data_IF_657808432296
#
_entry.id   IF_657808432296
#
_cell.length_a   1.000
_cell.length_b   1.000
_cell.length_c   1.000
_cell.angle_alpha   90.00
_cell.angle_beta   90.00
_cell.angle_gamma   90.00
#
_symmetry.space_group_name_H-M   'P 1'
#
loop_
_entity.id
_entity.type
_entity.pdbx_description
1 polymer ?
#
# COMPACT_ATOMS: atom_id res chain seq x y z
N UNK A 1 23.47 10.73 -3.57
CA UNK A 1 22.01 10.11 -3.87
C UNK A 1 21.25 10.25 -3.09
N UNK A 2 20.03 11.47 -3.38
CA UNK A 2 19.05 11.29 -2.06
C UNK A 2 17.87 9.88 -2.17
N UNK A 3 17.67 9.70 -1.13
CA UNK A 3 16.46 8.56 -0.89
C UNK A 3 15.31 8.44 -0.59
N UNK A 4 15.08 9.49 -0.53
CA UNK A 4 13.31 9.84 -0.18
C UNK A 4 13.02 10.94 -1.41
N UNK A 5 11.50 11.05 -1.83
CA UNK A 5 11.01 11.87 -2.17
C UNK A 5 10.71 13.14 -1.58
N UNK A 6 10.90 14.66 -1.72
CA UNK A 6 10.54 15.77 -1.41
C UNK A 6 10.21 16.29 -2.38
N UNK A 7 9.37 17.04 -2.49
CA UNK A 7 8.68 17.96 -4.04
C UNK A 7 8.46 19.23 -3.54
N UNK A 8 8.69 19.65 -2.07
CA UNK A 8 9.16 21.29 -2.17
C UNK A 8 10.41 21.51 -1.96
N UNK A 9 10.90 20.21 -1.18
CA UNK A 9 12.88 20.73 -1.72
C UNK A 9 13.35 20.62 -3.11
N UNK A 10 12.64 19.87 -3.64
CA UNK A 10 12.65 19.93 -5.48
C UNK A 10 13.93 18.70 -5.46
N UNK A 11 13.78 17.53 -4.42
CA UNK A 11 14.73 16.26 -4.96
C UNK A 11 13.55 15.07 -5.00
N UNK A 12 13.73 14.19 -5.34
CA UNK A 12 12.75 12.99 -5.51
C UNK A 12 14.22 11.90 -4.99
N UNK A 13 13.87 10.38 -5.11
CA UNK A 13 14.81 9.55 -4.94
C UNK A 13 15.55 9.35 -5.99
N UNK A 14 16.61 9.04 -6.07
CA UNK A 14 17.42 8.81 -6.68
C UNK A 14 18.36 10.17 -7.70
N UNK A 15 18.10 11.53 -6.66
CA UNK A 15 18.86 12.42 -7.49
C UNK A 15 19.91 12.65 -7.21
N UNK A 16 20.91 12.81 -7.89
CA UNK A 16 22.58 13.08 -7.83
C UNK A 16 22.89 14.49 -7.22
N UNK A 17 23.56 14.88 -6.07
CA UNK A 17 24.53 16.15 -6.53
C UNK A 17 25.90 15.97 -5.09
N UNK A 18 26.33 16.86 -5.05
CA UNK A 18 27.88 16.95 -4.58
C UNK A 18 27.51 17.78 -3.42
N UNK A 19 27.95 17.06 -2.01
CA UNK A 19 28.40 17.84 -0.89
C UNK A 19 29.19 18.58 -1.35
N UNK A 20 29.13 19.75 -0.69
CA UNK A 20 29.95 21.10 -1.08
C UNK A 20 29.70 21.85 0.16
N UNK A 21 29.35 22.03 1.38
CA UNK A 21 29.86 22.37 2.43
C UNK A 21 28.36 21.75 3.52
N UNK A 22 28.39 22.11 4.62
CA UNK A 22 27.92 22.18 6.12
C UNK A 22 26.66 23.59 6.60
N UNK A 23 25.59 23.27 7.34
CA UNK A 23 25.34 24.48 7.88
C UNK A 23 25.69 24.56 9.44
N UNK A 24 25.77 25.56 10.05
CA UNK A 24 26.09 26.03 11.67
C UNK A 24 25.81 24.52 12.47
N UNK A 25 24.47 24.41 12.27
CA UNK A 25 23.73 23.26 12.50
C UNK A 25 23.98 21.47 11.99
N UNK A 26 25.39 21.50 11.16
CA UNK A 26 25.72 20.48 10.98
C UNK A 26 25.28 19.88 9.85
N UNK A 27 24.20 20.22 8.82
CA UNK A 27 23.31 19.59 7.83
C UNK A 27 24.01 19.77 6.50
N UNK A 28 24.09 18.71 5.84
CA UNK A 28 24.64 18.97 4.52
C UNK A 28 24.11 19.68 3.42
N UNK A 29 25.11 20.91 3.24
CA UNK A 29 24.65 21.57 1.88
C UNK A 29 24.96 20.57 0.40
N UNK A 30 24.09 19.99 -0.13
CA UNK A 30 24.08 19.53 -1.41
C UNK A 30 23.77 20.17 -2.54
N UNK A 31 24.74 20.25 -3.62
CA UNK A 31 24.56 21.06 -4.56
C UNK A 31 24.04 19.89 -5.74
N UNK A 32 22.71 20.31 -6.12
CA UNK A 32 22.05 19.49 -7.50
C UNK A 32 23.19 19.84 -8.84
N UNK A 33 23.00 19.12 -9.90
CA UNK A 33 23.32 18.85 -11.52
C UNK A 33 22.51 20.73 -11.84
N UNK A 34 22.04 21.14 -11.63
CA UNK A 34 21.44 22.07 -12.05
C UNK A 34 21.71 23.53 -10.84
N UNK A 35 22.80 23.54 -9.85
CA UNK A 35 23.30 24.63 -9.41
C UNK A 35 22.59 24.78 -8.23
N UNK A 36 21.26 24.25 -7.97
CA UNK A 36 20.16 24.63 -6.97
C UNK A 36 21.28 23.98 -5.38
N UNK A 37 21.44 24.71 -4.52
CA UNK A 37 21.93 24.19 -3.40
C UNK A 37 20.73 23.41 -2.51
N UNK A 38 20.88 22.69 -1.81
CA UNK A 38 19.71 22.25 -0.81
C UNK A 38 20.54 21.61 0.65
N UNK A 39 19.90 22.47 1.80
CA UNK A 39 20.03 21.82 2.86
C UNK A 39 19.28 20.42 3.35
N UNK A 40 19.88 19.41 3.71
CA UNK A 40 19.33 18.74 3.86
C UNK A 40 19.05 17.29 4.95
N UNK A 41 17.79 17.67 5.35
CA UNK A 41 17.52 17.92 7.47
C UNK A 41 17.17 16.07 7.15
N UNK A 42 17.35 15.51 7.92
CA UNK A 42 16.98 14.23 8.73
C UNK A 42 15.89 14.24 8.03
N UNK A 43 15.06 12.71 7.84
CA UNK A 43 14.36 12.02 7.52
C UNK A 43 13.69 10.84 8.33
N UNK A 44 12.45 11.13 8.27
CA UNK A 44 11.92 9.40 8.92
C UNK A 44 11.40 8.36 7.94
N UNK A 45 12.29 7.19 8.14
CA UNK A 45 11.13 6.10 7.75
C UNK A 45 10.63 5.47 8.37
N UNK A 46 9.31 4.71 8.46
CA UNK A 46 8.68 3.76 9.59
C UNK A 46 8.01 2.58 8.55
N UNK A 47 8.40 1.24 9.45
CA UNK A 47 8.02 0.26 9.35
C UNK A 47 6.19 0.05 10.05
N UNK A 48 5.67 -0.24 9.38
CA UNK A 48 4.17 -0.61 9.48
C UNK A 48 3.37 -1.50 9.36
N UNK A 49 2.72 -2.38 10.52
CA UNK A 49 1.55 -3.26 10.42
C UNK A 49 0.17 -2.71 10.74
N UNK A 50 -0.24 -2.50 9.30
CA UNK A 50 -1.57 -1.87 9.38
C UNK A 50 -1.54 -0.13 9.66
N UNK A 51 -1.84 0.04 10.64
CA UNK A 51 -1.85 1.17 11.18
C UNK A 51 -1.03 1.56 12.43
N UNK A 52 -0.62 0.66 12.60
CA UNK A 52 1.09 0.55 13.30
C UNK A 52 2.01 0.68 13.25
N UNK A 53 2.54 2.02 13.70
CA UNK A 53 4.26 2.11 13.55
C UNK A 53 4.64 0.80 14.22
N UNK A 54 5.44 -0.06 13.76
CA UNK A 54 6.46 -0.89 14.47
C UNK A 54 7.75 -0.29 14.91
N UNK A 55 8.52 0.35 14.17
CA UNK A 55 9.70 0.91 13.93
C UNK A 55 9.75 2.15 13.27
N UNK A 56 10.80 3.20 13.37
CA UNK A 56 10.71 3.96 12.55
C UNK A 56 12.82 4.25 12.82
N UNK A 57 12.97 4.71 11.72
CA UNK A 57 14.62 5.72 11.72
C UNK A 57 14.49 6.76 11.22
N UNK A 58 15.11 7.57 11.61
CA UNK A 58 15.23 9.07 11.30
C UNK A 58 17.07 8.98 11.10
N UNK A 59 17.16 9.51 9.62
CA UNK A 59 18.08 9.64 9.36
C UNK A 59 18.56 10.14 8.17
N UNK A 60 19.55 11.36 7.78
CA UNK A 60 19.89 11.51 6.43
C UNK A 60 19.53 10.90 5.02
N UNK A 61 18.00 11.86 4.26
CA UNK A 61 17.71 11.14 3.29
C UNK A 61 18.87 10.82 1.96
N UNK A 62 20.54 10.63 2.30
CA UNK A 62 21.50 10.82 1.53
C UNK A 62 22.30 8.81 1.88
N UNK A 63 22.46 8.75 0.38
CA UNK A 63 23.53 7.58 0.07
C UNK A 63 24.61 8.05 -0.96
N UNK A 64 25.80 7.29 -0.50
CA UNK A 64 26.88 7.60 -1.35
C UNK A 64 26.66 7.09 -2.42
N UNK A 65 27.32 7.43 -3.78
CA UNK A 65 26.52 7.51 -4.99
C UNK A 65 27.89 7.35 -6.60
N UNK A 66 28.67 7.17 -5.48
CA UNK A 66 29.54 6.65 -6.59
C UNK A 66 29.73 5.16 -7.24
N UNK A 67 29.03 4.13 -7.00
CA UNK A 67 28.83 2.96 -7.55
C UNK A 67 27.26 2.68 -7.15
N UNK A 68 25.93 2.15 -7.45
CA UNK A 68 25.06 1.42 -7.09
C UNK A 68 25.37 0.16 -7.74
N UNK A 69 24.40 -0.61 -7.34
CA UNK A 69 24.13 -1.97 -7.97
C UNK A 69 22.95 -1.62 -8.87
N UNK A 70 22.56 -2.45 -10.20
CA UNK A 70 22.11 -2.21 -11.06
C UNK A 70 20.27 -2.83 -10.54
N UNK A 71 19.95 -3.70 -9.55
CA UNK A 71 19.37 -3.89 -8.46
C UNK A 71 18.67 -2.57 -7.70
N UNK A 72 19.27 -1.58 -7.54
CA UNK A 72 18.99 -0.51 -6.77
C UNK A 72 18.69 0.24 -7.92
N UNK A 73 19.18 0.69 -8.86
CA UNK A 73 19.25 1.68 -9.94
C UNK A 73 17.53 1.21 -10.90
N UNK A 74 16.79 0.20 -10.62
CA UNK A 74 15.77 -0.41 -11.15
C UNK A 74 14.82 0.93 -11.63
N UNK A 75 14.34 1.25 -12.07
CA UNK A 75 12.81 2.20 -11.83
C UNK A 75 13.49 3.83 -12.00
N UNK A 76 15.05 3.77 -11.63
CA UNK A 76 15.85 5.09 -12.08
C UNK A 76 15.92 5.82 -13.25
N UNK A 77 15.90 6.60 -13.59
CA UNK A 77 16.31 7.63 -14.84
C UNK A 77 17.63 8.33 -14.27
N UNK A 78 18.71 8.52 -15.35
CA UNK A 78 19.88 8.22 -15.35
C UNK A 78 20.61 9.26 -16.33
N UNK A 79 21.36 10.27 -16.15
CA UNK A 79 21.74 11.46 -16.99
C UNK A 79 23.23 9.98 -17.80
N UNK A 80 23.87 9.79 -17.12
CA UNK A 80 25.15 9.17 -17.20
C UNK A 80 25.11 8.40 -16.28
N UNK A 81 26.04 7.15 -16.94
CA UNK A 81 26.53 5.98 -15.99
C UNK A 81 28.18 5.16 -16.62
N UNK A 82 28.71 4.81 -15.87
CA UNK A 82 29.51 4.14 -15.99
C UNK A 82 28.77 2.82 -15.50
N UNK A 83 29.00 1.66 -16.47
CA UNK A 83 28.23 0.19 -16.25
C UNK A 83 29.44 -0.75 -16.35
N UNK A 84 28.90 -1.63 -15.32
CA UNK A 84 30.52 -3.00 -15.74
C UNK A 84 29.27 -4.30 -15.65
N UNK A 85 29.10 -5.02 -16.42
CA UNK A 85 28.01 -5.81 -16.57
C UNK A 85 28.97 -7.57 -16.42
N UNK A 86 30.25 -7.54 -16.29
CA UNK A 86 31.31 -8.66 -16.76
C UNK A 86 30.77 -9.56 -15.25
N UNK A 87 30.28 -9.31 -14.27
CA UNK A 87 29.97 -10.38 -13.31
C UNK A 87 28.47 -10.07 -13.22
N UNK A 88 27.53 -9.73 -14.38
CA UNK A 88 26.13 -9.81 -14.29
C UNK A 88 25.96 -11.85 -14.16
N UNK A 89 24.81 -11.75 -13.67
CA UNK A 89 24.43 -12.81 -13.22
C UNK A 89 22.88 -13.50 -13.57
N UNK A 90 21.87 -12.40 -13.60
CA UNK A 90 20.60 -12.52 -13.53
C UNK A 90 20.27 -11.76 -14.78
N UNK A 91 18.98 -13.05 -15.52
CA UNK A 91 18.70 -12.78 -16.62
C UNK A 91 17.74 -11.44 -16.39
N UNK A 92 17.96 -10.91 -18.17
CA UNK A 92 17.40 -9.27 -18.35
C UNK A 92 18.57 -8.22 -17.24
N UNK A 93 19.27 -8.49 -16.80
CA UNK A 93 20.43 -7.79 -15.78
C UNK A 93 21.15 -6.59 -17.10
N UNK A 94 21.40 -6.92 -17.59
CA UNK A 94 22.14 -5.84 -18.39
C UNK A 94 20.86 -4.85 -18.85
N UNK A 95 19.63 -5.32 -19.68
CA UNK A 95 18.42 -4.47 -20.30
C UNK A 95 18.47 -3.67 -19.12
N UNK A 96 18.30 -3.71 -17.95
CA UNK A 96 17.78 -3.29 -16.62
C UNK A 96 18.73 -2.03 -16.50
N UNK A 97 20.13 -2.46 -16.15
CA UNK A 97 20.90 -1.14 -16.00
C UNK A 97 21.40 -0.03 -17.37
N UNK A 98 21.41 -1.18 -18.12
CA UNK A 98 21.67 -0.35 -19.74
C UNK A 98 20.45 1.25 -20.30
N UNK A 99 18.91 0.25 -20.14
CA UNK A 99 18.18 1.23 -19.88
C UNK A 99 17.63 2.62 -19.38
N UNK A 100 18.76 2.51 -18.08
CA UNK A 100 18.36 3.70 -17.00
C UNK A 100 19.15 5.22 -17.40
N UNK A 101 19.64 5.06 -18.78
CA UNK A 101 20.72 5.71 -18.75
C UNK A 101 19.85 6.82 -20.05
N UNK A 102 19.62 8.12 -20.01
CA UNK A 102 18.47 8.73 -21.10
C UNK A 102 18.98 8.72 -22.24
N UNK A 103 20.21 8.68 -22.90
CA UNK A 103 20.66 8.72 -23.72
C UNK A 103 21.97 7.76 -24.04
N UNK A 104 22.50 7.63 -25.37
CA UNK A 104 23.19 6.52 -25.79
C UNK A 104 24.88 7.54 -25.36
N UNK A 105 24.90 8.74 -25.73
CA UNK A 105 26.58 9.34 -25.47
C UNK A 105 26.37 9.85 -23.47
N UNK A 106 25.48 9.02 -22.97
CA UNK A 106 25.70 9.08 -21.55
C UNK A 106 26.46 7.64 -20.88
N UNK A 107 26.42 6.89 -21.92
CA UNK A 107 26.64 5.61 -21.32
C UNK A 107 28.01 4.91 -21.71
N UNK A 108 28.44 4.63 -20.88
CA UNK A 108 30.21 3.65 -20.82
C UNK A 108 29.78 2.94 -20.30
N UNK A 109 29.99 1.53 -21.54
CA UNK A 109 30.28 -0.11 -20.78
C UNK A 109 31.58 -0.07 -20.69
N UNK A 110 32.10 -0.56 -19.30
CA UNK A 110 33.29 -1.53 -19.13
C UNK A 110 33.72 -2.48 -19.55
N UNK A 111 32.40 -3.83 -19.58
CA UNK A 111 32.79 -4.78 -20.54
C UNK A 111 31.11 -5.53 -20.17
N UNK A 112 31.14 -6.54 -20.09
CA UNK A 112 29.44 -7.45 -20.47
C UNK A 112 29.91 -9.01 -20.29
N UNK A 113 28.57 -9.56 -20.12
CA UNK A 113 29.05 -11.31 -20.58
C UNK A 113 27.81 -11.83 -21.28
N UNK A 114 27.72 -12.77 -21.93
CA UNK A 114 26.58 -13.47 -22.45
C UNK A 114 25.31 -13.02 -21.46
N UNK A 115 25.81 -13.61 -20.37
CA UNK A 115 24.63 -13.80 -19.00
C UNK A 115 23.86 -12.27 -19.11
N UNK A 116 24.46 -11.06 -19.09
CA UNK A 116 24.00 -9.90 -19.01
C UNK A 116 22.98 -9.59 -20.09
N UNK A 117 22.95 -10.33 -21.42
CA UNK A 117 22.22 -10.31 -22.51
C UNK A 117 21.14 -11.32 -22.49
N UNK A 118 21.12 -12.04 -22.03
CA UNK A 118 20.14 -13.09 -22.02
C UNK A 118 18.97 -12.89 -21.38
N UNK A 119 17.81 -13.29 -22.19
CA UNK A 119 16.22 -13.58 -21.25
C UNK A 119 16.17 -14.49 -21.41
N UNK A 120 15.13 -14.77 -20.09
CA UNK A 120 14.85 -16.11 -19.83
C UNK A 120 13.58 -16.49 -20.42
N UNK A 121 13.79 -17.68 -21.13
CA UNK A 121 12.97 -18.65 -21.90
C UNK A 121 11.29 -18.32 -21.70
N UNK A 122 10.87 -18.65 -20.51
CA UNK A 122 9.90 -18.81 -20.05
C UNK A 122 9.11 -17.01 -19.87
N UNK A 123 10.01 -15.84 -20.13
CA UNK A 123 9.40 -14.45 -20.33
C UNK A 123 9.30 -14.39 -22.27
N UNK A 124 10.13 -14.85 -23.05
CA UNK A 124 10.05 -15.28 -24.09
C UNK A 124 8.71 -15.79 -24.58
N UNK A 125 8.46 -16.92 -23.98
CA UNK A 125 6.78 -17.59 -24.22
C UNK A 125 5.96 -17.08 -23.77
N UNK A 126 5.97 -16.39 -22.80
CA UNK A 126 4.81 -15.41 -22.33
C UNK A 126 4.43 -14.02 -23.51
N UNK A 127 5.48 -13.29 -23.55
CA UNK A 127 5.79 -12.37 -24.32
C UNK A 127 4.87 -12.35 -25.67
N UNK A 128 5.14 -13.92 -26.55
CA UNK A 128 4.65 -14.37 -27.78
C UNK A 128 2.51 -13.58 -27.62
N UNK A 129 2.00 -14.46 -26.46
CA UNK A 129 0.95 -14.24 -25.74
C UNK A 129 0.33 -13.21 -25.87
N UNK A 130 1.15 -12.42 -24.64
CA UNK A 130 0.83 -10.68 -25.09
C UNK A 130 0.87 -9.75 -26.26
N UNK A 131 2.07 -10.34 -27.22
CA UNK A 131 1.87 -9.57 -28.32
C UNK A 131 0.73 -9.86 -29.16
N UNK A 132 0.23 -11.36 -29.50
CA UNK A 132 -0.89 -11.86 -29.36
C UNK A 132 -1.91 -11.10 -29.19
N UNK A 133 -2.16 -11.05 -28.15
CA UNK A 133 -3.46 -10.21 -27.37
C UNK A 133 -3.19 -8.99 -27.77
N UNK A 134 -2.44 -8.06 -27.87
CA UNK A 134 -2.35 -6.67 -27.94
C UNK A 134 -2.73 -6.70 -29.53
N UNK A 135 -2.26 -7.53 -30.55
CA UNK A 135 -2.78 -7.60 -31.94
C UNK A 135 -4.60 -7.75 -32.28
N UNK A 136 -4.77 -8.61 -31.34
CA UNK A 136 -6.21 -9.20 -31.27
C UNK A 136 -7.14 -7.65 -30.71
N UNK A 137 -6.44 -7.10 -29.43
CA UNK A 137 -6.66 -6.01 -29.12
C UNK A 137 -7.09 -4.92 -30.10
N UNK A 138 -5.90 -4.57 -31.15
CA UNK A 138 -5.68 -3.47 -31.72
C UNK A 138 -6.57 -3.67 -32.97
N UNK A 139 -6.77 -4.78 -33.44
CA UNK A 139 -7.79 -5.01 -34.49
C UNK A 139 -9.69 -4.85 -34.23
N UNK A 140 -9.68 -5.18 -33.13
CA UNK A 140 -11.09 -5.26 -32.07
C UNK A 140 -11.37 -3.19 -32.09
N UNK A 141 -10.38 -3.04 -31.44
CA UNK A 141 -10.41 -1.03 -31.62
C UNK A 141 -10.51 -0.76 -32.74
N UNK A 142 -9.44 -0.97 -33.66
CA UNK A 142 -9.91 -0.24 -34.93
C UNK A 142 -11.22 -0.21 -35.40
N UNK A 143 -12.05 -1.95 -35.92
CA UNK A 143 -12.93 -2.39 -36.21
C UNK A 143 -14.29 -1.71 -34.98
N UNK A 144 -13.92 -1.44 -34.05
CA UNK A 144 -14.89 -0.87 -32.88
C UNK A 144 -15.69 0.81 -33.58
N UNK A 145 -16.96 0.87 -33.64
CA UNK A 145 -17.50 2.15 -33.70
C UNK A 145 -16.91 3.14 -32.95
N UNK A 146 -17.30 4.71 -33.14
CA UNK A 146 -16.59 5.99 -32.21
C UNK A 146 -17.68 6.13 -31.14
N UNK A 147 -18.70 5.31 -30.97
CA UNK A 147 -19.80 5.20 -29.90
C UNK A 147 -19.60 3.91 -29.10
N UNK A 148 -19.20 2.81 -29.41
CA UNK A 148 -18.65 1.49 -28.57
C UNK A 148 -17.37 2.12 -27.81
N UNK A 149 -16.57 2.70 -28.54
CA UNK A 149 -15.22 2.74 -28.21
C UNK A 149 -15.06 4.02 -27.28
N UNK A 150 -16.35 4.84 -27.09
CA UNK A 150 -16.79 6.02 -26.07
C UNK A 150 -17.28 5.64 -24.97
N UNK A 151 -18.47 4.72 -24.86
CA UNK A 151 -18.96 3.77 -24.07
C UNK A 151 -17.89 2.87 -22.98
N UNK A 152 -16.93 2.16 -24.12
CA UNK A 152 -15.62 1.65 -22.76
C UNK A 152 -14.76 2.26 -22.64
N UNK A 153 -14.64 3.07 -22.81
CA UNK A 153 -13.34 4.61 -22.67
C UNK A 153 -14.22 4.92 -21.35
N UNK A 154 -15.60 5.46 -21.41
CA UNK A 154 -16.49 5.42 -20.18
C UNK A 154 -16.66 4.71 -18.83
N UNK A 155 -16.74 3.74 -19.46
CA UNK A 155 -17.00 2.80 -18.10
C UNK A 155 -15.29 2.23 -18.20
N UNK A 156 -14.30 2.43 -18.57
CA UNK A 156 -12.43 2.58 -17.65
C UNK A 156 -12.66 3.62 -16.97
N UNK A 157 -13.05 4.50 -17.29
CA UNK A 157 -12.59 5.55 -16.32
C UNK A 157 -13.81 5.93 -15.20
N UNK A 158 -14.68 5.46 -15.30
CA UNK A 158 -15.68 5.09 -14.39
C UNK A 158 -15.48 3.64 -13.02
N UNK A 159 -14.19 3.40 -13.90
CA UNK A 159 -13.59 2.33 -12.93
C UNK A 159 -11.71 2.32 -12.57
N UNK A 160 -11.37 3.13 -13.22
CA UNK A 160 -10.58 4.46 -12.59
C UNK A 160 -10.92 5.43 -11.04
N UNK A 161 -12.28 5.83 -11.90
CA UNK A 161 -12.48 7.04 -11.09
C UNK A 161 -13.31 6.82 -9.63
N UNK A 162 -12.91 5.24 -9.29
CA UNK A 162 -13.30 4.82 -7.84
C UNK A 162 -12.87 5.46 -6.71
N UNK A 163 -12.52 7.09 -6.58
CA UNK A 163 -12.18 7.67 -5.56
C UNK A 163 -13.63 8.80 -5.66
N UNK A 164 -14.65 8.71 -6.31
CA UNK A 164 -15.53 9.58 -6.27
C UNK A 164 -16.58 8.90 -5.83
N UNK A 165 -16.87 7.35 -5.95
CA UNK A 165 -18.10 6.84 -6.06
C UNK A 165 -17.97 5.16 -4.96
N UNK A 166 -18.48 4.91 -3.93
CA UNK A 166 -18.73 3.18 -3.53
C UNK A 166 -19.90 3.05 -3.96
N UNK A 167 -19.78 1.92 -4.80
CA UNK A 167 -20.65 1.05 -5.22
C UNK A 167 -20.13 -0.59 -5.85
N UNK A 168 -20.94 -1.52 -5.30
CA UNK A 168 -20.22 -2.59 -5.40
C UNK A 168 -20.26 -3.31 -7.13
N UNK A 169 -19.09 -3.78 -7.38
CA UNK A 169 -19.24 -4.30 -8.84
C UNK A 169 -19.64 -5.53 -8.86
N UNK A 170 -21.16 -5.40 -10.02
CA UNK A 170 -21.56 -6.23 -10.59
C UNK A 170 -20.78 -7.02 -11.39
N UNK A 171 -20.63 -8.38 -11.44
CA UNK A 171 -19.86 -9.29 -12.03
C UNK A 171 -20.28 -9.77 -13.57
N UNK A 172 -19.59 -9.04 -14.97
CA UNK A 172 -20.43 -9.33 -15.79
C UNK A 172 -19.30 -10.94 -16.46
N UNK A 173 -20.53 -11.79 -17.12
CA UNK A 173 -19.99 -13.57 -17.32
C UNK A 173 -18.80 -13.04 -17.57
N UNK A 174 -17.73 -13.91 -17.38
CA UNK A 174 -16.73 -14.46 -18.21
C UNK A 174 -16.66 -15.71 -18.22
N UNK A 175 -17.29 -15.93 -19.93
CA UNK A 175 -17.04 -17.17 -20.86
C UNK A 175 -15.34 -17.41 -21.05
N UNK A 176 -14.73 -18.44 -20.44
CA UNK A 176 -14.18 -18.97 -21.35
C UNK A 176 -13.35 -20.25 -20.19
N UNK A 177 -13.13 -21.15 -20.27
CA UNK A 177 -13.38 -22.24 -19.19
C UNK A 177 -11.51 -22.43 -19.78
N UNK A 178 -10.67 -22.88 -18.52
CA UNK A 178 -9.38 -23.19 -18.92
C UNK A 178 -9.53 -23.38 -16.81
N UNK A 179 -9.31 -24.21 -16.42
CA UNK A 179 -8.95 -24.97 -15.18
C UNK A 179 -7.99 -24.48 -14.68
N UNK A 180 -7.51 -23.58 -13.35
CA UNK A 180 -7.24 -23.22 -12.45
C UNK A 180 -7.35 -23.10 -11.35
N UNK A 181 -6.94 -24.12 -10.28
CA UNK A 181 -7.19 -24.39 -8.47
C UNK A 181 -7.45 -23.42 -8.33
N UNK A 182 -9.06 -23.79 -7.22
CA UNK A 182 -9.23 -22.29 -5.80
C UNK A 182 -8.87 -22.22 -4.85
N UNK A 183 -7.76 -20.55 -4.84
CA UNK A 183 -7.67 -20.23 -3.86
C UNK A 183 -8.45 -19.06 -3.68
N UNK A 184 -9.04 -19.32 -2.61
CA UNK A 184 -10.41 -18.39 -2.01
C UNK A 184 -9.67 -16.71 -1.63
N UNK A 185 -10.21 -15.82 -1.55
CA UNK A 185 -9.89 -14.67 -1.22
C UNK A 185 -9.17 -14.88 0.08
N UNK A 186 -8.93 -14.54 0.68
CA UNK A 186 -8.60 -14.60 2.73
C UNK A 186 -9.75 -14.02 3.36
N UNK A 187 -10.18 -12.59 2.34
CA UNK A 187 -11.49 -12.14 2.98
C UNK A 187 -12.61 -12.47 2.91
N UNK A 188 -12.84 -13.64 1.90
CA UNK A 188 -13.71 -14.61 1.54
C UNK A 188 -13.88 -15.44 1.98
N UNK A 189 -12.72 -16.44 2.88
CA UNK A 189 -12.68 -17.38 4.22
C UNK A 189 -12.72 -16.57 5.59
N UNK A 190 -12.43 -15.58 5.61
CA UNK A 190 -13.05 -15.39 7.17
C UNK A 190 -14.80 -14.90 6.85
N UNK A 191 -15.06 -14.65 5.81
CA UNK A 191 -16.32 -14.21 5.73
C UNK A 191 -17.23 -15.23 5.36
N UNK A 192 -16.65 -16.52 5.01
CA UNK A 192 -17.69 -17.72 5.24
C UNK A 192 -17.39 -18.51 6.97
N UNK A 193 -16.01 -18.12 7.24
CA UNK A 193 -16.30 -18.65 8.99
C UNK A 193 -17.48 -17.63 9.66
N UNK A 194 -17.50 -16.49 9.89
CA UNK A 194 -18.24 -15.54 10.21
C UNK A 194 -19.88 -16.09 9.92
N UNK A 195 -20.29 -16.18 8.38
CA UNK A 195 -21.51 -16.59 8.09
C UNK A 195 -22.17 -17.95 8.89
N UNK A 196 -20.95 -18.81 9.37
CA UNK A 196 -21.20 -19.50 10.23
C UNK A 196 -21.61 -19.86 11.50
N UNK A 197 -21.52 -18.36 11.86
CA UNK A 197 -21.58 -17.86 13.28
C UNK A 197 -20.54 -18.54 14.01
N UNK A 198 -19.37 -18.74 13.72
CA UNK A 198 -18.26 -18.51 14.69
C UNK A 198 -17.94 -16.98 15.09
N UNK A 199 -17.16 -16.93 16.52
CA UNK A 199 -16.98 -15.61 17.15
C UNK A 199 -15.39 -15.52 15.96
N UNK A 200 -15.06 -14.20 16.86
CA UNK A 200 -13.42 -13.76 16.44
C UNK A 200 -12.57 -14.85 16.92
N UNK A 201 -12.44 -14.93 17.57
CA UNK A 201 -11.21 -16.44 18.64
C UNK A 201 -11.16 -17.49 17.66
N UNK A 202 -12.57 -17.98 17.40
CA UNK A 202 -12.46 -19.50 16.85
C UNK A 202 -12.26 -19.57 15.22
N UNK A 203 -12.86 -17.98 14.54
CA UNK A 203 -12.12 -17.83 13.17
C UNK A 203 -10.66 -17.81 13.21
N UNK A 204 -9.78 -17.05 13.80
CA UNK A 204 -8.42 -16.99 14.42
C UNK A 204 -7.97 -17.86 14.46
N UNK A 205 -8.35 -19.42 15.13
CA UNK A 205 -8.20 -19.83 15.27
C UNK A 205 -8.29 -21.20 14.32
N UNK A 206 -9.19 -21.45 13.94
CA UNK A 206 -9.78 -22.39 12.15
C UNK A 206 -8.50 -21.70 11.24
N UNK A 207 -8.38 -20.65 11.37
CA UNK A 207 -7.51 -19.78 10.11
C UNK A 207 -6.30 -19.93 10.08
N UNK A 208 -5.32 -20.31 11.38
CA UNK A 208 -4.07 -19.75 12.20
C UNK A 208 -3.73 -18.39 11.76
N UNK A 209 -4.67 -17.76 11.99
CA UNK A 209 -4.29 -16.31 11.80
C UNK A 209 -4.53 -15.44 13.33
N UNK A 210 -3.89 -14.22 13.49
CA UNK A 210 -4.41 -13.40 14.51
C UNK A 210 -5.77 -13.07 14.73
N UNK A 211 -5.44 -12.29 15.98
CA UNK A 211 -7.47 -11.96 16.22
C UNK A 211 -7.54 -10.40 15.62
N UNK A 212 -6.21 -9.85 15.86
CA UNK A 212 -6.55 -8.37 14.95
C UNK A 212 -6.30 -8.80 13.52
N UNK A 213 -5.65 -9.93 12.92
CA UNK A 213 -6.25 -9.89 11.64
C UNK A 213 -7.35 -10.19 11.00
N UNK A 214 -8.40 -11.11 12.22
CA UNK A 214 -9.41 -11.32 11.76
C UNK A 214 -10.25 -10.06 11.92
N UNK A 215 -9.98 -9.24 13.20
CA UNK A 215 -10.22 -7.72 12.86
C UNK A 215 -10.25 -6.60 11.63
N UNK A 216 -9.45 -7.26 11.15
CA UNK A 216 -8.95 -6.01 10.38
C UNK A 216 -9.74 -6.61 8.94
N UNK A 217 -9.59 -8.29 8.80
CA UNK A 217 -10.80 -8.55 7.67
C UNK A 217 -12.19 -8.00 7.85
N UNK A 218 -12.68 -8.39 9.32
CA UNK A 218 -14.26 -8.21 9.37
C UNK A 218 -14.51 -6.56 9.38
N UNK A 219 -13.25 -5.60 9.62
CA UNK A 219 -13.77 -3.92 9.21
C UNK A 219 -13.47 -3.78 7.89
N UNK A 220 -12.67 -4.51 7.03
CA UNK A 220 -13.05 -4.25 5.47
C UNK A 220 -14.13 -4.93 4.71
N UNK A 221 -14.51 -5.97 5.77
CA UNK A 221 -15.95 -6.32 4.94
C UNK A 221 -17.31 -5.77 5.62
N UNK A 222 -17.27 -4.89 6.37
CA UNK A 222 -18.32 -4.01 6.82
C UNK A 222 -18.03 -2.88 5.31
N UNK A 223 -17.04 -2.64 5.54
CA UNK A 223 -16.51 -1.26 4.35
C UNK A 223 -17.68 -1.63 3.09
N UNK A 224 -17.11 -2.91 2.90
CA UNK A 224 -17.81 -3.52 2.04
C UNK A 224 -19.13 -4.01 1.51
N UNK A 225 -19.96 -3.63 3.15
CA UNK A 225 -21.04 -4.22 3.11
C UNK A 225 -21.26 -5.71 2.72
N UNK A 226 -20.75 -6.54 3.62
CA UNK A 226 -20.89 -8.12 3.40
C UNK A 226 -21.05 -8.47 4.75
N UNK A 227 -20.71 -7.60 6.27
CA UNK A 227 -21.00 -7.85 7.27
C UNK A 227 -21.52 -6.54 7.82
N UNK A 228 -22.64 -6.98 8.10
CA UNK A 228 -23.14 -5.58 8.94
C UNK A 228 -22.96 -5.14 10.54
N UNK A 229 -22.98 -4.12 10.74
CA UNK A 229 -22.28 -3.74 11.69
C UNK A 229 -23.04 -4.27 13.15
N UNK A 230 -24.30 -4.43 12.92
CA UNK A 230 -24.85 -5.12 14.10
C UNK A 230 -24.52 -6.08 14.68
N UNK A 231 -24.09 -6.96 13.29
CA UNK A 231 -23.38 -8.47 13.80
C UNK A 231 -22.47 -8.40 14.63
N UNK A 232 -20.97 -7.53 14.15
CA UNK A 232 -19.87 -7.28 15.14
C UNK A 232 -20.50 -7.07 16.24
N UNK A 233 -21.51 -5.19 16.79
CA UNK A 233 -22.14 -5.57 17.36
C UNK A 233 -22.73 -6.49 18.94
N UNK A 234 -23.29 -7.60 18.04
CA UNK A 234 -23.54 -8.79 18.84
C UNK A 234 -22.80 -9.60 19.12
N UNK A 235 -21.70 -10.07 18.44
CA UNK A 235 -20.78 -10.44 18.49
C UNK A 235 -19.40 -10.12 19.47
N UNK A 236 -19.38 -9.05 19.92
CA UNK A 236 -18.61 -8.03 20.45
C UNK A 236 -18.63 -8.78 22.36
N UNK A 237 -17.57 -8.66 22.71
CA UNK A 237 -17.67 -9.72 23.98
C UNK A 237 -18.26 -8.70 24.87
N UNK A 238 -19.02 -8.55 26.26
CA UNK A 238 -19.41 -7.89 26.69
C UNK A 238 -18.94 -6.57 27.95
N UNK A 239 -17.76 -6.96 27.92
CA UNK A 239 -16.71 -6.25 28.13
C UNK A 239 -16.32 -5.20 27.38
N UNK A 240 -16.60 -4.99 26.48
CA UNK A 240 -16.37 -4.22 25.11
C UNK A 240 -17.89 -3.24 25.04
N UNK A 241 -18.55 -4.16 25.40
CA UNK A 241 -20.38 -3.37 25.16
C UNK A 241 -20.05 -2.44 26.25
N UNK A 242 -19.58 -2.86 27.32
CA UNK A 242 -19.34 -2.12 28.70
C UNK A 242 -18.48 -0.96 28.57
N UNK A 243 -17.39 -0.81 27.87
CA UNK A 243 -16.62 -0.06 27.74
C UNK A 243 -16.73 0.84 26.53
N UNK A 244 -17.73 0.75 25.27
CA UNK A 244 -17.90 1.22 24.61
C UNK A 244 -18.12 3.24 24.88
N UNK A 245 -18.72 3.72 25.81
CA UNK A 245 -18.83 4.91 25.81
C UNK A 245 -17.54 5.53 26.70
N UNK A 246 -16.48 4.63 27.35
CA UNK A 246 -15.53 6.07 27.96
C UNK A 246 -14.62 5.50 26.15
N UNK A 247 -14.27 4.71 25.82
CA UNK A 247 -13.38 4.67 24.38
C UNK A 247 -13.88 5.52 23.32
N UNK A 248 -14.83 5.78 22.55
CA UNK A 248 -15.71 6.34 22.23
C UNK A 248 -15.29 7.80 22.41
N UNK A 249 -15.85 8.31 24.14
CA UNK A 249 -15.26 9.74 24.41
C UNK A 249 -14.06 9.62 24.15
N UNK A 250 -13.43 9.11 24.67
CA UNK A 250 -11.41 9.41 23.91
C UNK A 250 -11.25 9.68 23.31
N UNK A 251 -11.43 8.72 22.10
CA UNK A 251 -11.50 9.12 20.28
C UNK A 251 -12.06 10.62 20.15
N UNK A 252 -13.19 11.19 21.30
CA UNK A 252 -13.59 12.60 20.32
C UNK A 252 -12.95 13.90 21.44
N UNK A 253 -12.61 13.68 22.57
CA UNK A 253 -12.17 14.32 23.35
C UNK A 253 -10.61 14.34 22.83
N UNK A 254 -9.92 13.46 21.64
CA UNK A 254 -8.19 13.72 21.42
C UNK A 254 -8.59 13.83 19.94
N UNK A 255 -9.90 14.31 19.30
CA UNK A 255 -9.90 14.45 18.41
C UNK A 255 -9.17 13.90 17.14
N UNK A 256 -9.01 11.98 17.03
CA UNK A 256 -8.57 11.44 16.45
C UNK A 256 -8.93 10.42 16.11
N UNK A 257 -9.04 9.70 14.99
CA UNK A 257 -9.23 7.93 14.57
C UNK A 257 -7.88 7.03 15.29
N UNK A 258 -6.87 7.40 15.28
CA UNK A 258 -5.28 6.82 15.85
C UNK A 258 -5.77 5.80 16.82
N UNK A 259 -5.42 4.54 16.91
CA UNK A 259 -5.39 3.91 18.07
C UNK A 259 -4.38 3.59 18.92
N UNK A 260 -3.56 4.87 18.85
CA UNK A 260 -2.23 4.95 20.21
C UNK A 260 -2.22 5.91 20.82
N UNK A 261 -3.23 6.88 20.70
CA UNK A 261 -3.55 8.18 21.61
C UNK A 261 -4.50 7.78 22.32
N UNK A 262 -5.33 6.88 22.21
CA UNK A 262 -6.57 6.68 22.86
C UNK A 262 -6.14 5.33 23.91
N UNK A 263 -4.99 4.18 23.31
CA UNK A 263 -4.22 3.42 24.21
C UNK A 263 -3.24 4.12 24.82
N UNK A 264 -2.64 4.92 24.90
CA UNK A 264 -2.12 6.22 25.89
C UNK A 264 -2.26 6.51 26.72
N UNK A 265 -3.82 7.01 26.23
CA UNK A 265 -5.18 7.88 27.45
C UNK A 265 -5.07 6.57 28.47
N UNK A 266 -5.40 5.42 27.90
CA UNK A 266 -6.48 4.17 28.88
C UNK A 266 -4.90 3.98 29.75
N UNK A 267 -3.72 3.80 29.22
CA UNK A 267 -2.92 3.81 30.00
C UNK A 267 -2.56 1.57 30.08
N UNK A 268 -3.42 1.28 28.74
CA UNK A 268 -2.95 -0.25 29.04
C UNK A 268 -4.29 -0.85 29.12
N UNK A 269 -5.35 -0.51 29.96
CA UNK A 269 -6.78 -0.60 30.36
C UNK A 269 -7.16 -1.40 29.24
N UNK A 270 -7.28 -1.48 28.19
CA UNK A 270 -7.65 -2.13 27.07
C UNK A 270 -7.02 -2.19 25.87
N UNK A 271 -7.04 -2.99 25.26
CA UNK A 271 -5.80 -3.57 24.17
C UNK A 271 -6.08 -3.10 22.79
N UNK A 272 -4.99 -3.07 21.99
CA UNK A 272 -5.66 -2.20 20.02
C UNK A 272 -6.32 -2.58 20.06
N UNK A 273 -6.76 -4.37 19.67
CA UNK A 273 -7.67 -4.79 19.14
C UNK A 273 -9.16 -4.13 20.11
N UNK A 274 -9.03 -4.64 20.98
CA UNK A 274 -10.34 -4.03 21.62
C UNK A 274 -10.77 -2.36 21.40
N UNK A 275 -9.64 -1.79 21.36
CA UNK A 275 -10.06 -0.28 21.39
C UNK A 275 -10.13 -0.32 19.26
N UNK A 276 -9.84 -0.89 18.45
CA UNK A 276 -10.63 -0.59 17.57
C UNK A 276 -11.64 -1.54 17.04
N UNK A 277 -12.04 -2.54 18.00
CA UNK A 277 -13.17 -3.43 17.85
C UNK A 277 -14.26 -2.26 18.09
N UNK A 278 -14.33 -1.17 19.08
CA UNK A 278 -14.85 -0.47 19.52
C UNK A 278 -15.15 0.87 18.53
N UNK A 279 -13.85 0.91 17.98
CA UNK A 279 -13.65 2.12 16.79
C UNK A 279 -14.89 1.78 15.87
N UNK A 280 -14.91 0.41 15.17
CA UNK A 280 -15.82 0.06 14.20
C UNK A 280 -16.75 0.12 14.78
N UNK A 281 -17.47 -0.42 15.77
CA UNK A 281 -18.84 -0.51 16.45
C UNK A 281 -19.26 0.72 16.53
N UNK A 282 -18.55 1.81 17.38
CA UNK A 282 -19.25 3.12 17.12
C UNK A 282 -19.04 3.72 16.15
N UNK A 283 -20.79 4.54 15.78
CA UNK A 283 -20.97 5.36 14.31
C UNK A 283 -20.99 6.50 15.57
N UNK A 284 -20.52 7.91 14.78
CA UNK A 284 -20.98 8.98 15.03
C UNK A 284 -22.32 9.00 15.80
N UNK A 285 -23.50 8.27 15.41
CA UNK A 285 -24.81 8.53 16.37
C UNK A 285 -24.92 7.42 17.38
N UNK A 286 -23.41 6.68 17.46
CA UNK A 286 -23.84 6.11 19.30
C UNK A 286 -23.65 6.65 20.70
N UNK A 287 -23.27 7.86 20.29
CA UNK A 287 -23.19 8.47 21.39
C UNK A 287 -24.14 8.79 22.15
N UNK A 288 -25.31 9.63 21.93
CA UNK A 288 -26.51 9.33 22.16
C UNK A 288 -27.01 8.58 22.96
N UNK A 289 -27.31 7.48 22.47
CA UNK A 289 -27.67 5.98 22.69
C UNK A 289 -27.14 5.78 24.01
N UNK A 290 -25.74 6.06 24.83
CA UNK A 290 -25.56 5.33 25.74
C UNK A 290 -25.61 6.30 26.87
N UNK A 291 -25.75 7.96 26.37
CA UNK A 291 -26.21 8.53 27.29
C UNK A 291 -27.39 8.59 27.94
N UNK A 292 -28.46 8.37 26.98
CA UNK A 292 -30.15 7.90 27.41
C UNK A 292 -29.22 6.61 28.42
N UNK A 293 -28.59 5.59 28.24
CA UNK A 293 -29.18 4.52 28.89
C UNK A 293 -28.70 4.63 30.55
N UNK A 294 -27.58 5.55 30.23
CA UNK A 294 -26.91 5.74 31.74
C UNK A 294 -28.00 6.75 32.96
N UNK A 295 -28.43 7.56 31.68
CA UNK A 295 -29.61 8.37 32.62
C UNK A 295 -30.66 7.32 33.48
N UNK A 296 -31.07 6.43 32.61
CA UNK A 296 -32.40 5.59 32.77
C UNK A 296 -32.05 4.41 34.08
N UNK A 297 -30.67 4.29 34.02
CA UNK A 297 -30.18 3.12 35.48
C UNK A 297 -30.10 4.04 36.54
N UNK A 298 -29.97 5.22 36.14
CA UNK A 298 -30.13 6.28 37.74
C UNK A 298 -31.33 6.92 38.06
N UNK A 299 -32.95 6.40 37.38
CA UNK A 299 -33.64 6.63 37.89
C UNK A 299 -34.50 5.62 38.30
N UNK A 300 -33.97 4.24 38.46
CA UNK A 300 -34.82 3.27 39.36
C UNK A 300 -33.57 2.96 40.38
#
# INVERSE_FOLDING_TARGET
MFTKNNFREGFVNGTIGVVKNYTGDGNPLVEKQNKRMIEVLPAEWSLSDGLRTLAYISQLPLRLAWAITVHKSQGMTIDSAVVDLRDAFAYGQGYVALSRVRALGGLFLLGYNARSLEVDQNIIAVDGSFREQSHINDRRFADMSEGERAERIGAFLARLDVASHVAPRKKIPSDSRTTKSQRRSTYEETLSLWRQGRGINDIAHVRGITKGTVIGHLEELCMRGKVELYELRRAAPERILNSLSEIALAFRELGTERLLPVYTRFNGKYSYDEIRLVRIICSENDIDFVRNRKDQVRRK
#
